data_IF_754694117719
#
_entry.id   IF_754694117719
#
_cell.length_a   1.000
_cell.length_b   1.000
_cell.length_c   1.000
_cell.angle_alpha   90.00
_cell.angle_beta   90.00
_cell.angle_gamma   90.00
#
_symmetry.space_group_name_H-M   'P 1'
#
loop_
_entity.id
_entity.type
_entity.pdbx_description
1 polymer ?
#
# COMPACT_ATOMS: atom_id res chain seq x y z
N UNK A 1 16.33 -0.55 42.68
CA UNK A 1 14.57 -0.43 41.69
C UNK A 1 14.72 -0.18 40.73
N UNK A 2 15.15 -0.55 39.82
CA UNK A 2 15.11 -1.05 37.92
C UNK A 2 14.51 0.79 37.12
N UNK A 3 15.46 1.42 36.45
CA UNK A 3 14.81 2.24 35.75
C UNK A 3 14.49 1.24 34.80
N UNK A 4 12.86 1.78 34.22
CA UNK A 4 12.64 1.00 33.43
C UNK A 4 12.62 1.83 31.92
N UNK A 5 13.85 1.94 31.44
CA UNK A 5 14.52 2.27 30.02
C UNK A 5 13.21 2.56 29.08
N UNK A 6 12.88 3.49 28.93
CA UNK A 6 12.27 3.99 27.46
C UNK A 6 12.58 3.94 26.60
N UNK A 7 12.55 2.57 25.69
CA UNK A 7 13.34 2.35 24.55
C UNK A 7 12.27 3.47 23.51
N UNK A 8 12.67 3.99 23.65
CA UNK A 8 12.40 5.12 22.14
C UNK A 8 13.27 4.71 21.07
N UNK A 9 12.76 3.68 20.57
CA UNK A 9 13.26 3.54 19.42
C UNK A 9 13.02 4.37 18.60
N UNK A 10 14.08 5.21 18.23
CA UNK A 10 14.11 6.33 17.16
C UNK A 10 13.05 6.29 15.83
N UNK A 11 11.85 7.12 15.54
CA UNK A 11 11.14 6.48 14.65
C UNK A 11 11.86 7.24 13.70
N UNK A 12 12.27 6.39 12.39
CA UNK A 12 12.94 7.02 11.18
C UNK A 12 12.22 8.42 10.55
N UNK A 13 13.17 9.00 9.86
CA UNK A 13 12.28 10.09 9.17
C UNK A 13 11.72 9.50 8.15
N UNK A 14 10.48 9.01 8.40
CA UNK A 14 9.96 8.31 6.58
C UNK A 14 9.41 9.04 5.73
N UNK A 15 10.26 9.77 4.89
CA UNK A 15 10.10 10.26 4.04
C UNK A 15 9.03 9.74 2.76
N UNK A 16 7.92 10.12 2.97
CA UNK A 16 7.07 10.19 2.05
C UNK A 16 7.45 10.53 0.39
N UNK A 17 7.11 9.95 -0.53
CA UNK A 17 7.33 10.63 -2.00
C UNK A 17 6.72 11.93 -2.13
N UNK A 18 4.74 11.76 -2.20
CA UNK A 18 4.52 12.65 -2.37
C UNK A 18 4.05 13.17 -0.75
N UNK A 19 3.31 14.56 -0.69
CA UNK A 19 2.53 15.03 0.02
C UNK A 19 0.81 14.59 -0.04
N UNK A 20 0.40 13.96 -0.90
CA UNK A 20 -0.72 13.33 -1.20
C UNK A 20 -1.07 12.26 -0.96
N UNK A 21 0.12 11.18 -0.60
CA UNK A 21 0.27 9.69 0.28
C UNK A 21 0.81 10.24 1.32
N UNK A 22 0.88 11.11 1.99
CA UNK A 22 1.60 11.45 3.28
C UNK A 22 0.50 11.22 4.35
N UNK A 23 0.45 9.92 5.05
CA UNK A 23 -1.05 10.00 6.09
C UNK A 23 -0.89 10.44 7.06
N UNK A 24 -1.90 11.05 7.47
CA UNK A 24 -2.27 11.56 8.92
C UNK A 24 -2.15 11.06 9.49
N UNK A 25 -1.94 11.65 11.29
CA UNK A 25 -1.61 10.83 12.36
C UNK A 25 -2.40 9.73 12.88
N UNK A 26 -3.88 10.02 12.52
CA UNK A 26 -4.81 8.93 12.13
C UNK A 26 -4.63 7.33 11.29
N UNK A 27 -4.38 7.91 10.22
CA UNK A 27 -3.91 6.73 8.80
C UNK A 27 -2.88 6.22 9.26
N UNK A 28 -1.66 6.80 9.75
CA UNK A 28 -0.71 6.26 10.28
C UNK A 28 -0.74 5.28 11.51
N UNK A 29 -1.58 5.44 12.48
CA UNK A 29 -2.12 4.57 13.65
C UNK A 29 -2.53 3.61 12.79
N UNK A 30 -3.75 4.19 12.02
CA UNK A 30 -4.58 2.67 11.23
C UNK A 30 -3.46 1.72 10.56
N UNK A 31 -2.42 2.29 9.76
CA UNK A 31 -1.65 1.47 8.77
C UNK A 31 -0.51 0.24 9.86
N UNK A 32 -0.50 1.07 11.00
CA UNK A 32 0.37 0.64 12.07
C UNK A 32 -0.72 -0.72 12.75
N UNK A 33 -1.60 -0.72 12.76
CA UNK A 33 -2.76 -1.38 13.50
C UNK A 33 -2.91 -2.49 12.83
N UNK A 34 -3.37 -2.43 11.37
CA UNK A 34 -3.39 -3.16 10.24
C UNK A 34 -2.03 -4.13 10.03
N UNK A 35 -1.02 -3.46 10.47
CA UNK A 35 0.51 -4.34 9.68
C UNK A 35 0.65 -5.10 11.27
N UNK A 36 0.44 -4.72 12.50
CA UNK A 36 0.96 -5.75 13.64
C UNK A 36 -0.64 -6.68 13.86
N UNK A 37 -1.77 -6.50 13.31
CA UNK A 37 -3.00 -7.70 13.09
C UNK A 37 -2.72 -8.37 11.96
N UNK A 38 -1.35 -7.93 10.99
CA UNK A 38 -1.21 -9.37 9.60
C UNK A 38 -1.75 -8.70 8.66
N UNK A 39 -2.98 -7.77 8.44
CA UNK A 39 -3.88 -7.51 7.93
C UNK A 39 -2.94 -6.87 6.33
N UNK A 40 -1.67 -6.45 6.77
CA UNK A 40 -0.87 -5.87 5.47
C UNK A 40 0.14 -6.95 4.47
N UNK A 41 0.39 -7.96 5.51
CA UNK A 41 1.21 -9.03 5.16
C UNK A 41 1.03 -9.98 3.50
N UNK A 42 -0.69 -9.76 3.14
CA UNK A 42 -0.81 -10.20 2.08
C UNK A 42 -0.61 -9.37 0.90
N UNK A 43 -0.18 -7.92 1.18
CA UNK A 43 0.47 -7.24 -0.14
C UNK A 43 2.15 -7.44 -0.60
N UNK A 44 2.60 -8.29 0.44
CA UNK A 44 4.08 -8.43 0.44
C UNK A 44 3.94 -9.56 -0.78
N UNK A 45 3.52 -10.24 -0.89
CA UNK A 45 3.79 -11.02 -2.50
C UNK A 45 3.39 -10.79 -3.34
N UNK A 46 2.30 -9.86 -3.37
CA UNK A 46 1.92 -9.07 -4.69
C UNK A 46 3.15 -7.91 -4.81
N UNK A 47 3.65 -7.39 -3.90
CA UNK A 47 4.68 -6.30 -3.93
C UNK A 47 6.25 -6.95 -4.58
N UNK A 48 6.22 -8.05 -3.86
CA UNK A 48 7.12 -8.94 -4.49
C UNK A 48 7.44 -9.12 -6.22
N UNK A 49 6.41 -9.76 -6.29
CA UNK A 49 6.06 -9.73 -7.63
C UNK A 49 6.25 -8.74 -8.59
N UNK A 50 5.36 -7.99 -8.07
CA UNK A 50 5.58 -6.18 -9.10
C UNK A 50 6.88 -5.67 -8.60
N UNK A 51 7.76 -5.68 -7.80
CA UNK A 51 8.61 -5.37 -8.31
C UNK A 51 10.16 -6.58 -8.84
N UNK A 52 10.21 -7.65 -8.65
CA UNK A 52 10.73 -8.68 -9.68
C UNK A 52 10.45 -8.06 -11.44
N UNK A 53 8.70 -8.21 -11.48
CA UNK A 53 8.49 -7.17 -12.83
C UNK A 53 8.89 -5.96 -12.96
N UNK A 54 9.48 -5.08 -12.41
CA UNK A 54 9.82 -4.15 -12.39
C UNK A 54 11.39 -3.49 -12.53
N UNK A 55 12.08 -4.97 -11.97
CA UNK A 55 13.49 -5.24 -11.82
C UNK A 55 14.51 -4.42 -12.69
N UNK A 56 14.21 -4.52 -13.81
CA UNK A 56 15.27 -3.55 -14.61
C UNK A 56 14.88 -2.04 -14.44
N UNK A 57 13.83 -2.20 -14.45
CA UNK A 57 13.14 -0.27 -14.32
C UNK A 57 13.77 0.24 -12.99
N UNK A 58 13.78 -0.11 -11.93
CA UNK A 58 14.59 -0.17 -10.42
C UNK A 58 16.25 0.21 -10.67
N UNK A 59 16.51 -1.05 -11.61
CA UNK A 59 18.13 -0.78 -11.98
C UNK A 59 18.94 0.35 -12.55
N UNK A 60 17.95 0.63 -13.37
CA UNK A 60 17.99 1.74 -15.04
C UNK A 60 17.91 3.19 -13.94
N UNK A 61 17.33 3.35 -13.18
CA UNK A 61 16.81 4.28 -12.23
C UNK A 61 17.15 4.20 -10.88
N UNK A 62 17.72 3.80 -10.63
CA UNK A 62 19.34 3.11 -10.01
C UNK A 62 20.81 3.92 -10.42
N UNK A 63 20.84 3.50 -11.22
CA UNK A 63 22.46 3.61 -12.62
C UNK A 63 22.11 5.22 -12.60
N UNK A 64 21.11 5.89 -13.20
CA UNK A 64 21.18 6.96 -13.79
C UNK A 64 20.95 8.29 -12.91
N UNK A 65 21.13 7.82 -11.38
CA UNK A 65 21.46 9.16 -10.42
C UNK A 65 22.41 9.14 -9.54
N UNK A 66 22.79 10.62 -9.56
CA UNK A 66 23.71 10.92 -8.93
C UNK A 66 23.79 11.14 -7.39
N UNK A 67 22.20 11.05 -6.79
CA UNK A 67 21.83 11.16 -5.87
C UNK A 67 21.61 9.83 -4.68
N UNK A 68 21.47 10.30 -3.46
CA UNK A 68 21.31 9.09 -2.38
C UNK A 68 19.81 8.68 -2.01
N UNK A 69 19.01 8.46 -3.57
CA UNK A 69 17.74 8.15 -3.15
C UNK A 69 17.64 6.56 -2.29
N UNK A 70 17.47 6.07 -1.39
CA UNK A 70 17.16 4.29 -1.15
C UNK A 70 16.26 3.31 -1.87
N UNK A 71 16.48 2.67 -2.12
CA UNK A 71 15.84 1.46 -2.79
C UNK A 71 14.25 1.39 -2.66
N UNK A 72 14.32 2.07 -1.02
CA UNK A 72 12.78 2.04 -0.71
C UNK A 72 12.09 2.96 -1.56
N UNK A 73 12.71 4.52 -1.87
CA UNK A 73 11.98 5.69 -1.64
C UNK A 73 11.75 5.27 -3.53
N UNK A 74 12.92 4.67 -4.47
CA UNK A 74 12.07 3.95 -5.82
C UNK A 74 11.05 2.93 -5.72
N UNK A 75 11.36 2.25 -5.09
CA UNK A 75 10.39 1.35 -5.22
C UNK A 75 8.74 2.21 -4.44
N UNK A 76 9.09 3.04 -3.83
CA UNK A 76 7.60 3.65 -3.52
C UNK A 76 7.25 4.65 -4.50
N UNK A 77 7.89 5.30 -5.50
CA UNK A 77 7.81 6.34 -6.63
C UNK A 77 7.01 5.62 -7.58
N UNK A 78 7.57 3.51 -7.86
CA UNK A 78 6.86 3.15 -8.85
C UNK A 78 5.33 2.34 -8.61
N UNK A 79 5.47 2.38 -6.86
CA UNK A 79 4.03 1.99 -6.63
C UNK A 79 2.80 3.33 -6.91
N UNK A 80 3.83 4.69 -7.09
CA UNK A 80 2.40 5.59 -7.19
C UNK A 80 2.60 5.40 -9.03
N UNK A 81 3.67 5.57 -9.54
CA UNK A 81 3.23 5.58 -10.81
C UNK A 81 2.43 4.64 -11.13
N UNK A 82 2.72 3.73 -10.95
CA UNK A 82 1.64 2.29 -11.32
C UNK A 82 0.39 2.51 -10.62
N UNK A 83 0.18 2.81 -9.25
CA UNK A 83 -1.30 3.11 -8.55
C UNK A 83 -1.82 1.71 -8.19
N UNK A 84 -1.58 1.00 -8.86
CA UNK A 84 -2.02 -0.49 -9.22
C UNK A 84 -0.82 -1.65 -8.85
N UNK A 85 -0.80 -2.78 -7.53
CA UNK A 85 0.12 -3.36 -7.58
C UNK A 85 -0.93 -5.19 -7.75
N UNK A 86 -1.18 -5.64 -7.45
CA UNK A 86 -2.25 -6.53 -7.47
C UNK A 86 -3.80 -6.06 -8.00
N UNK A 87 -3.60 -6.17 -9.30
CA UNK A 87 -5.23 -5.99 -10.09
C UNK A 87 -6.23 -6.78 -9.83
N UNK A 88 -5.75 -8.33 -9.64
CA UNK A 88 -7.17 -9.39 -9.12
C UNK A 88 -7.60 -8.79 -7.89
N UNK A 89 -6.47 -8.81 -6.83
CA UNK A 89 -7.16 -8.73 -5.89
C UNK A 89 -7.22 -7.62 -5.26
N UNK A 90 -7.23 -6.50 -5.69
CA UNK A 90 -7.83 -5.41 -5.83
C UNK A 90 -9.20 -5.33 -6.20
N UNK A 91 -9.09 -5.62 -7.47
CA UNK A 91 -10.92 -5.84 -8.08
C UNK A 91 -12.06 -6.96 -7.05
N UNK A 92 -11.49 -7.95 -6.70
CA UNK A 92 -11.94 -8.93 -5.58
C UNK A 92 -11.98 -7.86 -4.44
N UNK A 93 -11.46 -7.62 -3.96
CA UNK A 93 -11.58 -6.62 -2.40
C UNK A 93 -12.71 -5.22 -2.89
N UNK A 94 -12.50 -4.45 -4.09
CA UNK A 94 -13.68 -3.86 -4.44
C UNK A 94 -15.41 -4.52 -4.71
N UNK A 95 -15.00 -5.56 -5.20
CA UNK A 95 -16.55 -6.32 -5.38
C UNK A 95 -16.99 -6.67 -4.09
N UNK A 96 -16.31 -7.23 -3.24
CA UNK A 96 -16.92 -7.24 -1.92
C UNK A 96 -17.42 -6.23 -1.05
N UNK A 97 -16.89 -5.19 -1.36
CA UNK A 97 -16.86 -3.82 -0.78
C UNK A 97 -18.78 -3.73 -1.62
N UNK A 98 -18.26 -3.24 -2.70
CA UNK A 98 -19.65 -3.69 -3.29
C UNK A 98 -20.57 -4.46 -2.70
N UNK A 99 -20.74 -5.25 -3.13
CA UNK A 99 -21.48 -6.60 -2.46
C UNK A 99 -21.88 -5.93 -0.71
N UNK A 100 -20.83 -5.84 -0.38
CA UNK A 100 -21.60 -5.22 1.33
C UNK A 100 -22.57 -4.45 1.45
N UNK A 101 -21.91 -2.97 0.62
CA UNK A 101 -23.38 -1.79 0.40
C UNK A 101 -24.62 -2.48 -0.35
N UNK A 102 -24.55 -3.12 -1.50
CA UNK A 102 -25.66 -3.47 -1.84
C UNK A 102 -26.76 -4.25 -0.90
N UNK A 103 -26.19 -5.02 0.08
CA UNK A 103 -26.54 -5.99 1.05
C UNK A 103 -27.26 -4.92 2.32
N UNK A 104 -26.64 -3.92 2.01
CA UNK A 104 -27.06 -3.03 3.52
C UNK A 104 -28.41 -1.94 2.94
N UNK A 105 -28.03 -1.74 1.41
CA UNK A 105 -28.77 -0.86 0.97
C UNK A 105 -30.55 -1.78 0.60
N UNK A 106 -30.33 -3.38 1.01
CA UNK A 106 -31.59 -4.44 0.71
C UNK A 106 -31.98 -4.34 2.01
N UNK A 107 -31.22 -4.30 2.94
CA UNK A 107 -31.86 -4.33 4.68
C UNK A 107 -32.73 -2.68 4.52
N UNK A 108 -32.23 -1.58 4.05
CA UNK A 108 -33.08 -0.51 3.83
C UNK A 108 -34.31 -0.12 2.69
N UNK A 109 -34.62 -1.79 2.25
CA UNK A 109 -35.78 -1.51 1.05
C UNK A 109 -35.08 -1.32 -0.24
N UNK A 110 -33.43 -0.87 -0.76
CA UNK A 110 -33.43 -0.45 -1.88
C UNK A 110 -32.60 -1.61 -2.55
N UNK A 111 -33.27 -2.58 -3.65
CA UNK A 111 -32.63 -3.88 -3.96
C UNK A 111 -32.20 -3.35 -5.93
N UNK A 112 -31.87 -2.10 -5.81
CA UNK A 112 -31.55 -1.76 -7.05
C UNK A 112 -29.78 -2.19 -7.33
N UNK A 113 -29.68 -2.84 -7.16
CA UNK A 113 -27.95 -3.05 -7.17
C UNK A 113 -27.13 -2.71 -8.74
N UNK A 114 -27.76 -2.27 -9.39
CA UNK A 114 -26.58 -1.71 -10.49
C UNK A 114 -26.59 -0.27 -10.20
N UNK A 115 -27.55 0.36 -9.78
CA UNK A 115 -27.19 1.49 -9.51
C UNK A 115 -26.65 1.96 -8.06
N UNK A 116 -26.53 1.24 -6.90
CA UNK A 116 -26.16 0.80 -6.13
C UNK A 116 -24.53 0.84 -6.38
N UNK A 117 -24.08 -0.04 -6.87
CA UNK A 117 -23.19 -0.50 -7.78
C UNK A 117 -21.99 1.07 -8.39
N UNK A 118 -23.31 1.70 -8.85
CA UNK A 118 -22.46 2.71 -9.81
C UNK A 118 -22.64 4.21 -8.93
N UNK A 119 -23.47 4.26 -8.12
CA UNK A 119 -23.40 5.51 -6.90
C UNK A 119 -22.36 4.89 -6.03
N UNK A 120 -22.01 3.95 -5.32
CA UNK A 120 -20.86 2.94 -4.79
C UNK A 120 -19.50 3.83 -5.00
N UNK A 121 -19.35 3.30 -6.80
CA UNK A 121 -17.91 3.58 -7.66
C UNK A 121 -17.85 5.04 -7.83
N UNK A 122 -19.16 5.87 -7.43
CA UNK A 122 -18.48 7.08 -7.98
C UNK A 122 -18.17 7.99 -6.83
N UNK A 123 -18.48 7.28 -5.65
CA UNK A 123 -18.43 8.06 -4.37
C UNK A 123 -17.20 7.76 -3.57
N UNK A 124 -16.85 6.37 -3.55
CA UNK A 124 -15.66 5.73 -3.04
C UNK A 124 -14.60 4.99 -3.64
N UNK A 125 -14.47 5.05 -5.22
CA UNK A 125 -13.44 4.29 -5.63
C UNK A 125 -12.28 4.96 -5.78
N UNK A 126 -12.30 6.34 -5.95
CA UNK A 126 -11.14 7.16 -5.73
C UNK A 126 -10.15 7.18 -4.24
N UNK A 127 -10.92 6.94 -3.32
CA UNK A 127 -10.76 7.23 -2.21
C UNK A 127 -10.16 5.97 -1.52
N UNK A 128 -10.83 4.45 -1.87
CA UNK A 128 -10.32 3.24 -1.77
C UNK A 128 -9.28 3.13 -2.06
N UNK A 129 -8.63 3.78 -3.51
CA UNK A 129 -7.80 3.86 -4.63
C UNK A 129 -6.31 4.18 -4.05
N UNK A 130 -6.84 5.10 -3.24
CA UNK A 130 -5.75 6.29 -2.38
C UNK A 130 -5.29 5.87 -1.14
N UNK A 131 -6.42 5.43 -0.79
CA UNK A 131 -5.87 4.05 0.59
C UNK A 131 -4.95 2.94 0.46
N UNK A 132 -5.50 1.96 -0.67
CA UNK A 132 -4.99 0.84 -1.18
C UNK A 132 -3.54 1.51 -1.23
N UNK A 133 -3.29 2.23 -2.42
CA UNK A 133 -1.45 3.03 -2.14
C UNK A 133 -0.91 3.44 -1.08
N UNK A 134 -1.38 4.13 0.14
CA UNK A 134 -1.28 3.98 1.51
C UNK A 134 -0.52 2.91 1.95
N UNK A 135 -1.76 1.94 1.94
CA UNK A 135 -0.90 0.52 2.42
C UNK A 135 -0.11 -0.19 1.76
N UNK A 136 0.23 -0.19 0.39
CA UNK A 136 1.32 -0.73 -0.83
C UNK A 136 2.78 0.02 -0.13
N UNK A 137 2.72 1.51 0.03
CA UNK A 137 3.74 2.65 0.60
C UNK A 137 4.38 1.86 1.54
N UNK A 138 3.29 1.98 2.82
CA UNK A 138 3.57 1.32 3.95
C UNK A 138 4.27 0.14 4.90
N UNK A 139 3.61 -0.78 3.30
CA UNK A 139 4.08 -2.38 3.35
C UNK A 139 5.76 -2.51 2.28
N UNK A 140 5.88 -1.76 1.57
CA UNK A 140 7.22 -1.43 0.93
C UNK A 140 8.26 -1.33 1.89
N UNK A 141 8.13 -0.18 2.78
CA UNK A 141 9.13 0.04 4.20
C UNK A 141 9.18 -0.66 4.55
N UNK A 142 8.38 -1.85 5.04
CA UNK A 142 8.97 -2.83 6.04
C UNK A 142 9.32 -4.09 5.32
N UNK A 143 9.64 -4.16 3.82
CA UNK A 143 9.90 -5.12 3.27
C UNK A 143 11.51 -4.84 2.77
N UNK A 144 12.10 -3.62 3.36
CA UNK A 144 13.52 -3.49 2.65
C UNK A 144 14.40 -4.33 2.68
N UNK A 145 14.15 -5.98 3.66
CA UNK A 145 15.15 -6.56 3.50
C UNK A 145 15.05 -7.28 2.14
N UNK A 146 13.70 -7.43 2.03
CA UNK A 146 13.28 -8.91 0.99
C UNK A 146 13.56 -7.64 -0.41
N UNK A 147 13.54 -6.66 -0.16
CA UNK A 147 13.38 -5.79 -1.96
C UNK A 147 14.65 -6.03 -2.40
N UNK A 148 15.56 -5.87 -1.05
CA UNK A 148 17.04 -5.96 -1.55
C UNK A 148 17.24 -7.39 -2.74
N UNK A 149 16.83 -9.24 -1.57
CA UNK A 149 16.33 -9.79 -2.80
C UNK A 149 15.76 -9.95 -3.81
N UNK A 150 14.65 -9.20 -4.22
CA UNK A 150 13.64 -9.23 -5.35
C UNK A 150 15.01 -8.57 -6.59
N UNK A 151 16.23 -7.95 -6.37
CA UNK A 151 17.25 -7.36 -6.72
C UNK A 151 18.29 -8.18 -7.33
N UNK A 152 18.83 -8.79 -6.04
CA UNK A 152 19.97 -9.37 -5.95
C UNK A 152 19.80 -10.89 -6.67
N UNK A 153 19.11 -11.57 -6.86
CA UNK A 153 18.83 -12.86 -7.63
C UNK A 153 19.13 -12.85 -9.28
N UNK A 154 20.30 -12.32 -10.01
CA UNK A 154 20.86 -12.69 -11.03
C UNK A 154 22.17 -12.40 -10.89
N UNK A 155 22.92 -13.68 -9.90
CA UNK A 155 24.37 -13.93 -9.97
C UNK A 155 24.61 -15.31 -10.95
#
# INVERSE_FOLDING_TARGET
MELLSQDQTQETDQSWPSDRFQPQNTERRTLEQLWHAGHLQRHLDALERFYRAKRQEIQDLLANRQDTDSLVEIAKQLVIKNGIVDRIAETVDQIEAIESEIWIQGERGNYDRDRIAAEWASRHAAEWREWRIKEYLYATERMQDRLADCLQMAS
#
